data_IF_655439653728
#
_entry.id   IF_655439653728
#
_cell.length_a   1.000
_cell.length_b   1.000
_cell.length_c   1.000
_cell.angle_alpha   90.00
_cell.angle_beta   90.00
_cell.angle_gamma   90.00
#
_symmetry.space_group_name_H-M   'P 1'
#
loop_
_entity.id
_entity.type
_entity.pdbx_description
1 polymer ?
#
# COMPACT_ATOMS: atom_id res chain seq x y z
N UNK A 1 9.30 -24.33 -2.01
CA UNK A 1 8.89 -22.99 -1.29
C UNK A 1 7.21 -23.49 -0.18
N UNK A 2 7.95 -23.38 1.02
CA UNK A 2 6.55 -23.97 2.02
C UNK A 2 4.87 -23.12 1.48
N UNK A 3 4.12 -24.20 1.29
CA UNK A 3 2.95 -23.76 1.20
C UNK A 3 2.20 -22.63 2.21
N UNK A 4 2.86 -23.30 3.61
CA UNK A 4 2.41 -21.85 4.54
C UNK A 4 3.01 -20.67 4.11
N UNK A 5 4.28 -20.20 3.49
CA UNK A 5 5.50 -19.26 3.52
C UNK A 5 4.35 -18.98 2.39
N UNK A 6 3.93 -19.61 1.28
CA UNK A 6 3.76 -18.81 0.32
C UNK A 6 2.40 -18.35 0.48
N UNK A 7 1.15 -18.91 1.20
CA UNK A 7 0.40 -18.02 1.94
C UNK A 7 0.15 -16.66 2.74
N UNK A 8 1.65 -16.65 3.52
CA UNK A 8 1.58 -15.73 4.07
C UNK A 8 1.90 -14.33 3.60
N UNK A 9 2.77 -14.50 2.21
CA UNK A 9 3.11 -13.47 1.10
C UNK A 9 1.98 -13.05 0.27
N UNK A 10 0.86 -13.82 0.10
CA UNK A 10 -0.27 -13.34 -0.83
C UNK A 10 -1.15 -12.73 -0.25
N UNK A 11 -1.28 -13.24 1.38
CA UNK A 11 -2.44 -12.54 2.42
C UNK A 11 -1.63 -10.86 2.43
N UNK A 12 -0.54 -10.70 2.64
CA UNK A 12 -0.03 -9.62 2.72
C UNK A 12 -0.22 -8.30 1.06
N UNK A 13 0.19 -9.10 0.28
CA UNK A 13 -0.14 -8.70 -0.98
C UNK A 13 -1.78 -8.18 -1.10
N UNK A 14 -2.85 -9.22 -0.55
CA UNK A 14 -3.63 -8.95 -1.08
C UNK A 14 -4.63 -7.72 0.07
N UNK A 15 -4.06 -7.52 1.24
CA UNK A 15 -3.97 -6.34 2.09
C UNK A 15 -3.59 -4.98 1.23
N UNK A 16 -2.31 -5.46 1.15
CA UNK A 16 -1.78 -4.51 0.17
C UNK A 16 -2.40 -3.67 -0.66
N UNK A 17 -2.80 -4.76 -1.58
CA UNK A 17 -3.82 -3.90 -3.02
C UNK A 17 -4.44 -3.30 -2.35
N UNK A 18 -5.47 -4.07 -1.45
CA UNK A 18 -6.65 -3.05 -0.24
C UNK A 18 -6.58 -1.46 -0.06
N UNK A 19 -5.05 -1.11 0.70
CA UNK A 19 -4.81 -0.41 1.30
C UNK A 19 -4.31 0.76 0.03
N UNK A 20 -3.90 0.47 -1.28
CA UNK A 20 -3.67 1.01 -2.69
C UNK A 20 -5.33 1.36 -3.13
N UNK A 21 -5.80 0.47 -3.20
CA UNK A 21 -6.89 0.88 -4.03
C UNK A 21 -7.48 1.44 -3.12
N UNK A 22 -8.11 1.69 -2.01
CA UNK A 22 -8.39 2.75 -0.79
C UNK A 22 -7.80 4.47 -1.08
N UNK A 23 -6.59 4.18 -1.41
CA UNK A 23 -5.94 5.64 -1.72
C UNK A 23 -6.30 6.22 -3.44
N UNK A 24 -6.19 4.99 -3.95
CA UNK A 24 -6.36 5.49 -5.61
C UNK A 24 -8.08 5.89 -5.38
N UNK A 25 -8.69 5.47 -5.20
CA UNK A 25 -10.11 5.95 -5.06
C UNK A 25 -10.17 7.37 -4.41
N UNK A 26 -9.55 7.47 -3.41
CA UNK A 26 -9.43 8.52 -3.01
C UNK A 26 -9.07 9.94 -3.51
N UNK A 27 -7.66 10.00 -4.11
CA UNK A 27 -7.31 10.20 -5.31
C UNK A 27 -7.83 10.75 -6.58
N UNK A 28 -9.00 9.47 -6.65
CA UNK A 28 -9.64 9.97 -7.85
C UNK A 28 -11.01 10.74 -7.50
N UNK A 29 -11.89 10.64 -6.13
CA UNK A 29 -12.72 11.40 -5.81
C UNK A 29 -12.33 12.98 -6.09
N UNK A 30 -10.43 13.35 -5.04
CA UNK A 30 -10.24 14.90 -5.17
C UNK A 30 -10.52 15.15 -6.51
N UNK A 31 -9.45 14.64 -7.63
CA UNK A 31 -9.73 15.15 -8.68
C UNK A 31 -10.88 15.64 -9.27
N UNK A 32 -11.54 14.08 -8.86
CA UNK A 32 -13.10 15.48 -9.30
C UNK A 32 -14.15 15.83 -8.71
N UNK A 33 -13.88 15.98 -7.44
CA UNK A 33 -14.24 17.06 -6.65
C UNK A 33 -14.60 18.73 -7.05
N UNK A 34 -15.36 19.19 -6.55
CA UNK A 34 -15.90 20.73 -6.59
C UNK A 34 -14.65 21.61 -6.12
N UNK A 35 -13.39 20.67 -5.04
CA UNK A 35 -12.57 21.91 -4.58
C UNK A 35 -11.29 22.58 -5.48
N UNK A 36 -10.84 23.54 -4.87
CA UNK A 36 -9.65 24.06 -5.61
C UNK A 36 -8.92 23.41 -6.04
N UNK A 37 -8.30 23.85 -7.09
CA UNK A 37 -7.30 22.96 -7.50
C UNK A 37 -6.10 22.84 -6.99
N UNK A 38 -5.90 24.16 -6.03
CA UNK A 38 -4.55 24.28 -5.22
C UNK A 38 -4.71 23.16 -3.86
N UNK A 39 -5.90 23.27 -3.36
CA UNK A 39 -6.53 22.76 -2.28
C UNK A 39 -6.56 20.80 -3.04
N UNK A 40 -6.76 20.11 -4.07
CA UNK A 40 -6.73 19.26 -4.89
C UNK A 40 -5.36 18.93 -4.83
N UNK A 41 -4.73 19.56 -5.23
CA UNK A 41 -3.38 19.18 -5.15
C UNK A 41 -2.21 18.92 -4.08
N UNK A 42 -2.40 19.70 -3.06
CA UNK A 42 -1.94 19.52 -1.76
C UNK A 42 -2.74 17.92 -1.41
N UNK A 43 -3.59 18.09 -0.97
CA UNK A 43 -4.47 16.54 -0.87
C UNK A 43 -4.33 15.47 -2.03
N UNK A 44 -3.71 15.07 -2.69
CA UNK A 44 -3.35 14.29 -3.57
C UNK A 44 -1.50 14.47 -3.51
N UNK A 45 -0.81 15.38 -3.29
CA UNK A 45 0.68 15.17 -2.35
C UNK A 45 0.82 14.44 -0.98
N UNK A 46 -0.48 14.50 -0.62
CA UNK A 46 -0.40 13.60 0.87
C UNK A 46 -0.57 12.14 0.74
N UNK A 47 -1.63 12.30 -0.32
CA UNK A 47 -2.26 10.82 -0.37
C UNK A 47 -0.74 10.11 -1.03
N UNK A 48 -0.10 10.67 -1.83
CA UNK A 48 1.14 10.10 -2.43
C UNK A 48 2.47 9.71 -1.28
N UNK A 49 2.59 10.57 -0.62
CA UNK A 49 3.40 10.40 0.70
C UNK A 49 2.51 8.86 1.55
N UNK A 50 1.67 9.34 1.71
CA UNK A 50 0.87 8.11 2.49
C UNK A 50 0.83 6.54 1.76
N UNK A 51 0.87 6.33 0.43
CA UNK A 51 1.19 5.79 -0.63
C UNK A 51 2.61 5.19 -0.26
N UNK A 52 3.71 5.58 -0.32
CA UNK A 52 4.56 5.69 -0.51
C UNK A 52 5.42 4.90 1.58
N UNK A 53 4.67 5.25 2.35
CA UNK A 53 4.68 5.23 3.65
C UNK A 53 3.91 3.60 3.91
N UNK A 54 2.94 3.13 3.19
CA UNK A 54 2.50 1.68 2.94
C UNK A 54 3.25 0.81 2.14
N UNK A 55 4.02 1.52 1.11
CA UNK A 55 4.57 0.51 0.12
C UNK A 55 5.70 -0.20 1.08
N UNK A 56 6.45 0.96 1.56
CA UNK A 56 8.26 0.89 2.57
C UNK A 56 7.52 -0.16 3.95
N UNK A 57 6.51 0.40 4.28
CA UNK A 57 5.59 -0.86 5.48
C UNK A 57 5.44 -2.19 5.02
N UNK A 58 4.89 -2.39 3.78
CA UNK A 58 4.53 -3.85 3.42
C UNK A 58 5.70 -4.59 2.99
N UNK A 59 6.54 -3.82 2.20
CA UNK A 59 7.56 -4.32 2.12
C UNK A 59 8.77 -4.96 3.52
N UNK A 60 8.77 -4.31 4.29
CA UNK A 60 9.51 -4.93 5.23
C UNK A 60 8.50 -5.92 5.99
N UNK A 61 7.19 -5.93 5.45
CA UNK A 61 7.18 -7.07 5.82
C UNK A 61 7.14 -8.32 5.35
N UNK A 62 6.81 -8.47 4.19
CA UNK A 62 7.48 -9.16 3.10
C UNK A 62 9.07 -9.84 3.18
N UNK A 63 10.01 -8.80 3.61
CA UNK A 63 10.98 -9.20 4.27
C UNK A 63 11.25 -9.93 5.33
N UNK A 64 10.40 -9.70 6.60
CA UNK A 64 10.44 -10.39 7.32
C UNK A 64 10.20 -11.95 7.65
N UNK A 65 8.91 -12.08 6.60
CA UNK A 65 8.21 -13.88 6.25
C UNK A 65 9.59 -14.16 5.80
N UNK A 66 10.54 -13.26 4.69
CA UNK A 66 11.27 -14.24 3.75
C UNK A 66 12.74 -14.07 5.02
N UNK A 67 13.32 -13.88 5.79
CA UNK A 67 13.46 -13.91 6.75
C UNK A 67 13.66 -14.91 7.73
N UNK A 68 12.24 -14.97 8.15
CA UNK A 68 11.54 -15.89 8.86
C UNK A 68 11.55 -17.80 8.00
N UNK A 69 11.43 -17.44 6.78
CA UNK A 69 11.72 -18.63 5.97
C UNK A 69 13.31 -19.19 5.74
N UNK A 70 14.38 -18.25 5.42
CA UNK A 70 15.51 -19.09 5.36
C UNK A 70 16.23 -19.13 6.63
N UNK A 71 15.62 -18.96 8.09
CA UNK A 71 16.34 -19.35 9.43
C UNK A 71 15.87 -20.54 9.58
N UNK A 72 15.00 -21.24 9.34
CA UNK A 72 14.27 -22.51 9.78
C UNK A 72 15.13 -23.38 8.33
#
# INVERSE_FOLDING_TARGET
>A
MDTAFQKKIDDIMYETNEKINAIVNEIRDIRFSKMDEHEKQTKCDALRMEFEKVMIEEEKKVEQVMNESENQ
#
